data_IF_489306903292
#
_entry.id   IF_489306903292
#
_cell.length_a   1.000
_cell.length_b   1.000
_cell.length_c   1.000
_cell.angle_alpha   90.00
_cell.angle_beta   90.00
_cell.angle_gamma   90.00
#
_symmetry.space_group_name_H-M   'P 1'
#
loop_
_entity.id
_entity.type
_entity.pdbx_description
1 polymer ?
#
# COMPACT_ATOMS: atom_id res chain seq x y z
N UNK A 1 -0.68 56.53 33.72
CA UNK A 1 -0.37 55.79 34.82
C UNK A 1 -1.29 54.48 34.67
N UNK A 2 -0.60 53.26 33.75
CA UNK A 2 -1.50 52.30 33.57
C UNK A 2 -0.32 50.72 33.15
N UNK A 3 -0.04 50.55 34.32
CA UNK A 3 1.10 48.84 34.23
C UNK A 3 0.54 47.63 33.15
N UNK A 4 1.54 47.03 32.53
CA UNK A 4 1.59 45.63 31.73
C UNK A 4 0.72 44.84 32.32
N UNK A 5 0.35 44.09 31.54
CA UNK A 5 -0.29 42.54 31.92
C UNK A 5 -0.16 41.86 30.57
N UNK A 6 0.12 40.46 31.10
CA UNK A 6 1.34 39.62 30.75
C UNK A 6 1.43 38.98 29.38
N UNK A 7 2.40 38.83 28.75
CA UNK A 7 2.48 37.98 27.84
C UNK A 7 2.04 36.01 28.27
N UNK A 8 1.25 35.46 28.09
CA UNK A 8 1.52 33.99 28.28
C UNK A 8 0.04 33.27 27.14
N UNK A 9 0.03 33.55 25.79
CA UNK A 9 -0.65 32.62 25.01
C UNK A 9 0.13 31.91 24.17
N UNK A 10 0.21 30.19 24.71
CA UNK A 10 0.67 29.46 24.22
C UNK A 10 0.21 29.11 22.91
N UNK A 11 1.12 28.86 21.75
CA UNK A 11 0.75 28.67 20.32
C UNK A 11 0.33 27.42 20.11
N UNK A 12 -0.20 26.43 20.94
CA UNK A 12 0.21 24.92 21.35
C UNK A 12 -1.10 24.49 21.24
N UNK A 13 -2.38 24.85 20.76
CA UNK A 13 -4.06 24.42 20.84
C UNK A 13 -4.59 24.74 19.72
N UNK A 14 -3.99 24.53 18.57
CA UNK A 14 -4.70 24.73 17.27
C UNK A 14 -3.91 24.60 15.52
N UNK A 15 -2.74 23.48 15.62
CA UNK A 15 -2.53 23.76 14.70
C UNK A 15 -3.37 23.25 13.49
N UNK A 16 -4.29 22.36 13.57
CA UNK A 16 -5.62 21.61 12.79
C UNK A 16 -6.55 22.17 12.60
N UNK A 17 -7.01 22.49 14.30
CA UNK A 17 -8.67 22.93 13.76
C UNK A 17 -8.48 24.32 14.91
N UNK A 18 -9.13 25.00 14.14
CA UNK A 18 -10.36 25.98 14.34
C UNK A 18 -9.53 27.55 14.92
N UNK A 19 -8.59 27.65 14.12
CA UNK A 19 -8.65 29.58 14.36
C UNK A 19 -7.31 29.87 12.98
N UNK A 20 -9.08 30.48 12.65
CA UNK A 20 -8.47 32.03 11.33
C UNK A 20 -6.62 31.28 10.09
N UNK A 21 -6.64 30.10 10.03
CA UNK A 21 -5.10 30.38 9.21
C UNK A 21 -5.84 29.82 7.63
N UNK A 22 -5.36 29.89 6.85
CA UNK A 22 -5.91 29.42 5.53
C UNK A 22 -4.80 28.09 5.16
N UNK A 23 -5.21 27.14 4.63
CA UNK A 23 -4.29 25.83 4.36
C UNK A 23 -4.12 25.94 3.30
N UNK A 24 -2.93 25.53 2.81
CA UNK A 24 -2.79 25.30 1.20
C UNK A 24 -1.96 24.26 1.06
N UNK A 25 -3.14 23.68 0.27
CA UNK A 25 -2.26 22.22 -0.70
C UNK A 25 -1.16 22.66 -1.92
N UNK A 26 -0.14 22.85 -1.52
CA UNK A 26 0.42 23.15 -3.06
C UNK A 26 0.95 21.80 -4.01
N UNK A 27 1.66 22.67 -4.98
CA UNK A 27 1.95 21.22 -6.22
C UNK A 27 3.29 21.08 -5.70
N UNK A 28 3.92 21.29 -4.77
CA UNK A 28 5.61 20.97 -4.56
C UNK A 28 5.39 20.42 -3.47
N UNK A 29 4.77 19.07 -3.16
CA UNK A 29 4.07 17.89 -2.46
C UNK A 29 4.51 18.72 -0.77
N UNK A 30 3.62 19.79 -0.62
CA UNK A 30 3.57 19.97 0.45
C UNK A 30 2.47 20.53 1.15
N UNK A 31 2.18 20.63 2.46
CA UNK A 31 0.95 21.49 3.44
C UNK A 31 1.32 22.39 3.75
N UNK A 32 0.75 24.06 3.55
CA UNK A 32 1.46 25.14 4.65
C UNK A 32 0.43 25.45 5.22
N UNK A 33 0.77 25.93 6.42
CA UNK A 33 -0.29 26.67 7.42
C UNK A 33 0.56 28.11 7.53
N UNK A 34 -0.27 29.06 7.67
CA UNK A 34 -0.13 30.63 8.43
C UNK A 34 0.48 31.20 6.52
N UNK A 35 1.24 30.98 6.00
CA UNK A 35 1.62 31.56 4.48
C UNK A 35 1.91 30.46 3.67
N UNK A 36 1.72 30.88 1.96
CA UNK A 36 2.06 30.25 0.86
C UNK A 36 3.33 29.92 0.60
N UNK A 37 3.77 28.62 0.37
CA UNK A 37 5.00 28.26 -0.39
C UNK A 37 4.62 28.02 -2.01
N UNK A 38 5.37 29.45 -2.51
CA UNK A 38 5.21 29.14 -4.13
C UNK A 38 6.34 28.26 -4.76
N UNK A 39 7.22 28.06 -3.98
CA UNK A 39 8.46 27.20 -4.93
C UNK A 39 8.89 26.19 -3.84
N UNK A 40 9.82 25.29 -4.27
CA UNK A 40 10.59 24.65 -3.59
C UNK A 40 11.72 25.69 -3.43
N UNK A 41 12.10 25.59 -1.95
CA UNK A 41 13.46 26.38 -1.43
C UNK A 41 14.45 24.97 -1.24
N UNK A 42 15.72 25.27 -1.68
CA UNK A 42 16.79 23.65 -1.51
C UNK A 42 17.28 24.17 0.12
N UNK A 43 16.59 25.14 1.08
CA UNK A 43 16.89 25.02 1.95
C UNK A 43 16.44 23.73 3.00
N UNK A 44 17.28 23.05 3.74
CA UNK A 44 16.79 22.03 4.56
C UNK A 44 15.94 22.98 5.91
N UNK A 45 15.07 22.07 6.69
CA UNK A 45 14.75 22.41 8.07
C UNK A 45 16.16 22.81 8.87
N UNK A 46 15.38 23.10 10.08
CA UNK A 46 14.48 24.28 10.24
C UNK A 46 14.48 25.71 8.98
N UNK A 47 13.50 25.70 8.79
CA UNK A 47 12.93 27.48 8.25
C UNK A 47 12.03 28.24 8.85
N UNK A 48 12.99 28.92 9.50
CA UNK A 48 12.15 30.32 10.72
C UNK A 48 11.33 31.30 9.46
N UNK A 49 10.13 31.67 9.81
CA UNK A 49 9.35 32.71 9.54
C UNK A 49 8.50 32.28 9.41
N UNK A 50 7.76 32.01 10.52
CA UNK A 50 6.14 31.25 10.34
C UNK A 50 5.83 30.79 9.42
N UNK A 51 6.33 29.70 8.81
CA UNK A 51 6.35 28.35 7.86
C UNK A 51 5.95 27.15 8.56
N UNK A 52 4.27 27.02 8.77
CA UNK A 52 4.61 25.78 9.08
C UNK A 52 3.80 25.12 7.95
N UNK A 53 5.00 23.40 7.94
CA UNK A 53 4.80 23.12 6.40
C UNK A 53 5.01 21.13 6.84
N UNK A 54 4.26 20.79 6.54
CA UNK A 54 4.12 19.22 6.27
C UNK A 54 4.14 18.99 4.85
N UNK A 55 5.72 18.46 4.93
CA UNK A 55 5.84 17.86 3.72
C UNK A 55 6.01 16.40 3.39
N UNK A 56 5.30 16.30 2.42
CA UNK A 56 4.77 14.34 1.95
C UNK A 56 6.14 14.74 1.23
N UNK A 57 6.38 15.05 0.28
CA UNK A 57 7.43 15.09 -0.74
C UNK A 57 7.82 16.11 -1.30
N UNK A 58 9.06 17.17 -0.70
CA UNK A 58 9.32 18.73 -0.79
C UNK A 58 10.01 18.58 -2.26
N UNK A 59 9.71 18.55 -3.35
CA UNK A 59 10.11 18.93 -4.26
C UNK A 59 9.82 19.70 -5.82
N UNK A 60 9.87 20.51 -6.45
CA UNK A 60 9.40 20.58 -7.66
C UNK A 60 8.44 19.85 -8.45
N UNK A 61 7.64 19.59 -7.82
CA UNK A 61 6.51 18.47 -8.43
C UNK A 61 5.30 19.33 -9.03
N UNK A 62 4.99 18.90 -10.47
CA UNK A 62 3.83 19.85 -11.49
C UNK A 62 3.31 18.18 -11.97
N UNK A 63 1.72 18.88 -11.44
CA UNK A 63 1.01 17.97 -11.66
C UNK A 63 0.09 18.41 -13.43
N UNK A 64 0.75 20.07 -13.42
CA UNK A 64 -0.28 20.11 -15.05
C UNK A 64 0.68 19.46 -16.18
N UNK A 65 1.63 18.45 -16.29
CA UNK A 65 2.34 17.48 -17.28
C UNK A 65 1.92 16.31 -17.21
N UNK A 66 1.60 15.46 -15.53
CA UNK A 66 1.21 14.41 -15.49
C UNK A 66 0.83 14.19 -13.99
N UNK A 67 -0.32 13.77 -13.82
CA UNK A 67 -0.84 13.44 -12.35
C UNK A 67 -2.17 14.51 -11.89
N UNK A 68 -2.35 14.57 -10.84
CA UNK A 68 -3.63 14.73 -9.69
C UNK A 68 -3.38 15.27 -8.43
N UNK A 69 -3.66 16.41 -8.30
CA UNK A 69 -3.78 16.69 -6.57
C UNK A 69 -5.12 16.87 -5.91
N UNK A 70 -5.30 15.66 -5.13
CA UNK A 70 -6.71 15.94 -4.68
C UNK A 70 -6.55 16.04 -2.96
N UNK A 71 -7.68 16.57 -2.02
CA UNK A 71 -7.38 16.78 -0.92
C UNK A 71 -8.87 17.32 -0.18
N UNK A 72 -9.16 16.31 0.88
CA UNK A 72 -10.63 16.76 1.35
C UNK A 72 -10.32 16.64 2.99
N UNK A 73 -11.16 17.73 3.35
CA UNK A 73 -11.51 17.08 5.32
C UNK A 73 -12.69 15.91 4.63
N UNK A 74 -12.38 15.50 6.28
CA UNK A 74 -12.75 14.27 6.39
C UNK A 74 -13.49 14.28 7.65
N UNK A 75 -14.85 14.45 8.25
CA UNK A 75 -15.78 14.01 9.77
C UNK A 75 -16.42 12.89 9.46
N UNK A 76 -16.71 12.06 9.00
CA UNK A 76 -17.17 10.72 7.97
C UNK A 76 -16.71 9.88 9.15
N UNK A 77 -17.73 9.43 9.53
CA UNK A 77 -17.28 8.29 10.68
C UNK A 77 -16.32 7.03 10.47
N UNK A 78 -16.52 6.34 9.37
CA UNK A 78 -15.74 5.48 8.91
C UNK A 78 -14.09 6.33 8.88
N UNK A 79 -13.83 7.11 7.78
CA UNK A 79 -12.67 7.68 8.20
C UNK A 79 -11.75 8.30 9.85
N UNK A 80 -12.80 9.10 10.69
CA UNK A 80 -12.38 8.92 12.46
C UNK A 80 -11.77 7.74 12.53
N UNK A 81 -12.91 6.44 12.30
CA UNK A 81 -12.43 5.48 13.36
C UNK A 81 -11.18 4.77 12.50
N UNK A 82 -11.46 4.71 11.30
CA UNK A 82 -9.48 4.15 11.02
C UNK A 82 -8.49 5.04 11.53
N UNK A 83 -8.61 6.41 11.07
CA UNK A 83 -7.74 7.49 11.82
C UNK A 83 -7.63 7.36 13.43
N UNK A 84 -8.27 7.02 13.94
CA UNK A 84 -8.37 6.53 15.28
C UNK A 84 -7.52 5.61 15.28
N UNK A 85 -8.16 4.37 15.13
CA UNK A 85 -6.93 2.88 15.06
C UNK A 85 -5.90 3.10 14.32
N UNK A 86 -5.50 3.20 13.54
CA UNK A 86 -4.06 4.00 13.53
C UNK A 86 -3.45 4.80 14.34
N UNK A 87 -3.74 5.69 14.68
CA UNK A 87 -3.11 6.21 16.14
C UNK A 87 -2.72 5.67 17.12
N UNK A 88 -3.88 5.02 17.68
CA UNK A 88 -3.91 3.98 18.81
C UNK A 88 -2.69 2.55 18.08
N UNK A 89 -2.89 2.51 17.08
CA UNK A 89 -1.98 1.41 17.02
C UNK A 89 -0.35 1.80 17.14
N UNK A 90 0.02 2.80 16.17
CA UNK A 90 1.21 3.64 16.30
C UNK A 90 1.76 4.08 17.61
N UNK A 91 0.86 4.56 18.29
CA UNK A 91 1.00 5.30 19.79
C UNK A 91 0.06 4.61 21.07
N UNK A 92 0.37 3.45 21.28
CA UNK A 92 0.00 2.58 21.94
C UNK A 92 0.13 3.62 23.42
N UNK A 93 0.90 4.33 24.06
CA UNK A 93 0.65 5.34 24.95
C UNK A 93 0.00 6.41 25.14
N UNK A 94 -1.20 6.63 24.02
CA UNK A 94 -2.65 7.28 24.11
C UNK A 94 -3.80 6.20 23.60
N UNK A 95 -4.05 5.63 24.28
CA UNK A 95 -4.83 4.60 24.22
C UNK A 95 -6.73 5.51 24.16
N UNK A 96 -6.73 5.78 25.01
CA UNK A 96 -8.38 7.22 24.59
C UNK A 96 -8.39 7.81 23.71
N UNK A 97 -7.13 8.38 22.71
CA UNK A 97 -7.61 8.81 21.54
C UNK A 97 -8.53 9.03 20.56
N UNK A 98 -9.26 9.73 20.27
CA UNK A 98 -10.21 9.47 19.42
C UNK A 98 -10.44 10.97 18.06
N UNK A 99 -10.10 10.55 17.07
CA UNK A 99 -9.83 11.34 16.24
C UNK A 99 -11.40 12.14 15.60
N UNK A 100 -11.22 13.61 15.95
CA UNK A 100 -12.44 14.50 15.76
C UNK A 100 -12.15 15.08 14.27
N UNK A 101 -10.66 15.20 13.58
CA UNK A 101 -11.01 15.51 12.21
C UNK A 101 -9.82 14.73 11.60
N UNK A 102 -9.79 14.77 10.17
CA UNK A 102 -8.64 14.00 9.56
C UNK A 102 -8.78 15.19 8.13
N UNK A 103 -7.61 15.38 7.68
CA UNK A 103 -7.22 15.72 6.33
C UNK A 103 -6.61 15.08 5.71
N UNK A 104 -6.80 14.90 4.45
CA UNK A 104 -6.54 14.04 3.29
C UNK A 104 -5.79 15.09 2.42
N UNK A 105 -4.93 15.18 1.55
CA UNK A 105 -3.74 15.42 0.78
C UNK A 105 -3.46 14.09 0.13
N UNK A 106 -3.69 13.71 -1.33
CA UNK A 106 -2.99 12.48 -2.11
C UNK A 106 -2.68 13.61 -3.48
N UNK A 107 -0.95 13.57 -3.93
CA UNK A 107 -0.37 13.29 -5.13
C UNK A 107 -0.40 12.49 -5.71
N UNK A 108 -1.50 12.29 -6.76
CA UNK A 108 -1.49 10.94 -7.55
C UNK A 108 -1.03 11.25 -8.91
N UNK A 109 -0.13 10.07 -9.08
CA UNK A 109 0.92 9.93 -9.79
C UNK A 109 1.70 11.32 -11.12
N UNK A 110 2.52 12.34 -9.99
CA UNK A 110 2.89 13.17 -10.25
C UNK A 110 3.93 13.47 -10.64
N UNK A 111 4.23 14.09 -11.80
CA UNK A 111 5.77 14.29 -12.44
C UNK A 111 6.50 15.51 -11.85
N UNK A 112 7.42 15.40 -12.03
CA UNK A 112 8.83 16.96 -11.56
C UNK A 112 8.30 17.99 -12.61
N UNK A 113 8.48 19.19 -12.18
CA UNK A 113 8.40 20.39 -12.90
C UNK A 113 9.60 20.19 -14.16
N UNK A 114 9.43 20.37 -15.32
CA UNK A 114 10.01 20.28 -16.69
C UNK A 114 10.16 18.98 -17.24
N UNK A 115 9.30 18.10 -16.27
CA UNK A 115 8.90 16.67 -17.13
C UNK A 115 8.04 17.19 -17.81
N UNK A 116 7.37 15.59 -18.70
CA UNK A 116 6.62 15.07 -20.00
C UNK A 116 5.73 14.14 -19.51
N UNK A 117 4.08 13.88 -19.69
CA UNK A 117 3.73 12.88 -20.41
C UNK A 117 4.44 11.62 -20.14
N UNK A 118 5.69 11.42 -20.13
CA UNK A 118 6.51 10.24 -20.52
C UNK A 118 7.22 10.57 -19.56
N UNK A 119 7.35 11.39 -18.57
CA UNK A 119 8.35 11.21 -17.26
C UNK A 119 7.74 10.22 -16.39
N UNK A 120 8.86 9.75 -15.23
CA UNK A 120 8.55 9.02 -14.01
C UNK A 120 7.44 9.60 -13.18
N UNK A 121 6.50 9.59 -12.97
CA UNK A 121 5.74 9.94 -11.68
C UNK A 121 6.10 8.89 -10.65
N UNK A 122 5.07 10.30 -9.21
CA UNK A 122 5.39 9.32 -7.79
C UNK A 122 3.59 9.73 -7.45
N UNK A 123 3.38 8.82 -6.59
CA UNK A 123 2.24 8.95 -6.00
C UNK A 123 2.18 8.50 -4.27
N UNK A 124 2.17 9.80 -3.95
CA UNK A 124 1.97 10.18 -2.49
C UNK A 124 1.04 10.65 -1.73
N UNK A 125 1.00 10.46 -0.19
CA UNK A 125 -0.48 11.01 0.62
C UNK A 125 -0.18 11.52 2.20
N UNK A 126 -0.49 12.61 2.14
CA UNK A 126 -0.43 12.96 3.72
C UNK A 126 -1.93 12.93 4.26
N UNK A 127 -1.77 12.41 5.41
CA UNK A 127 -3.28 12.19 5.90
C UNK A 127 -2.61 12.95 7.53
N UNK A 128 -3.40 14.03 7.92
CA UNK A 128 -3.17 14.88 9.24
C UNK A 128 -4.59 14.27 10.05
N UNK A 129 -3.94 14.12 10.96
CA UNK A 129 -5.20 13.28 12.40
C UNK A 129 -5.09 14.16 13.49
N UNK A 130 -6.35 14.89 14.12
CA UNK A 130 -6.85 15.68 15.30
C UNK A 130 -7.65 15.43 16.32
N UNK A 131 -7.06 15.35 17.50
CA UNK A 131 -8.47 15.00 18.39
C UNK A 131 -9.04 16.40 19.14
N UNK A 132 -8.27 17.85 18.44
CA UNK A 132 -8.10 18.92 19.40
C UNK A 132 -6.91 19.11 20.39
N UNK A 133 -6.36 17.95 20.82
CA UNK A 133 -5.43 18.27 21.73
C UNK A 133 -3.89 17.73 21.13
N UNK A 134 -4.13 16.73 20.62
CA UNK A 134 -2.98 15.95 19.68
C UNK A 134 -3.43 15.48 18.42
N UNK A 135 -1.85 15.97 17.91
CA UNK A 135 -1.81 16.04 16.55
C UNK A 135 -0.91 15.33 16.02
N UNK A 136 -1.35 14.59 14.57
CA UNK A 136 -0.63 13.44 14.03
C UNK A 136 -0.27 13.93 11.91
N UNK A 137 0.51 13.56 11.95
CA UNK A 137 0.57 13.52 10.32
C UNK A 137 1.15 11.83 9.55
N UNK A 138 0.59 11.43 9.12
CA UNK A 138 0.62 10.10 8.23
C UNK A 138 1.38 10.04 6.97
N UNK A 139 2.25 9.87 6.54
CA UNK A 139 2.80 9.89 4.99
C UNK A 139 2.80 8.34 4.60
N UNK A 140 1.83 8.77 3.47
CA UNK A 140 1.77 7.32 2.76
C UNK A 140 2.38 7.25 1.47
N UNK A 141 3.82 6.67 1.01
CA UNK A 141 4.01 6.20 -0.12
C UNK A 141 3.84 5.18 -0.83
N UNK A 142 3.91 5.01 -2.34
CA UNK A 142 3.16 4.02 -2.89
C UNK A 142 4.22 3.97 -3.96
N UNK A 143 4.56 4.99 -4.73
CA UNK A 143 5.58 4.76 -6.01
C UNK A 143 6.13 5.70 -6.03
N UNK A 144 7.97 6.04 -5.69
CA UNK A 144 8.33 7.07 -5.65
C UNK A 144 9.58 6.61 -6.50
N UNK A 145 9.16 6.87 -7.85
CA UNK A 145 10.65 6.73 -9.20
C UNK A 145 11.38 7.74 -9.33
N UNK A 146 11.29 9.02 -8.87
CA UNK A 146 11.89 10.45 -9.11
C UNK A 146 12.22 10.46 -7.65
N UNK A 147 12.93 11.61 -7.28
CA UNK A 147 13.36 12.34 -6.54
C UNK A 147 13.33 13.63 -6.57
N UNK A 148 14.11 14.30 -7.53
CA UNK A 148 14.18 15.80 -8.17
C UNK A 148 13.73 16.47 -9.17
N UNK A 149 13.79 17.68 -9.30
CA UNK A 149 12.85 18.23 -10.80
C UNK A 149 14.15 18.68 -11.45
N UNK A 150 14.11 19.49 -12.88
CA UNK A 150 15.24 19.44 -13.66
C UNK A 150 15.35 21.10 -13.72
N UNK A 151 14.63 21.84 -13.00
CA UNK A 151 14.63 23.24 -12.21
C UNK A 151 16.31 23.68 -11.97
N UNK A 152 16.67 24.67 -12.09
CA UNK A 152 17.97 25.10 -11.51
C UNK A 152 18.24 25.30 -9.93
N UNK A 153 16.82 25.00 -9.44
CA UNK A 153 16.66 25.28 -8.15
C UNK A 153 17.03 23.95 -7.55
N UNK A 154 16.50 22.31 -8.16
CA UNK A 154 17.01 21.52 -8.07
C UNK A 154 18.16 20.60 -8.58
N UNK A 155 18.60 20.90 -9.87
CA UNK A 155 19.55 20.70 -10.30
C UNK A 155 19.24 19.30 -10.90
N UNK A 156 18.56 18.72 -11.48
CA UNK A 156 18.08 17.20 -11.58
C UNK A 156 18.20 17.38 -13.27
N UNK A 157 18.55 15.82 -13.77
CA UNK A 157 18.60 15.56 -14.91
C UNK A 157 17.11 15.30 -15.59
N UNK A 158 16.83 14.85 -17.00
CA UNK A 158 15.50 13.85 -17.29
C UNK A 158 14.93 12.92 -16.88
N UNK A 159 15.34 12.13 -15.83
CA UNK A 159 15.21 11.21 -15.18
C UNK A 159 14.69 11.72 -13.54
N UNK A 160 15.28 12.70 -13.55
CA UNK A 160 14.75 13.17 -12.11
C UNK A 160 15.45 12.91 -10.81
N UNK A 161 16.84 12.04 -11.02
CA UNK A 161 17.65 11.75 -9.77
C UNK A 161 19.11 12.35 -9.96
N UNK A 162 19.09 13.33 -10.62
CA UNK A 162 20.52 14.21 -10.25
C UNK A 162 20.52 15.14 -10.08
N UNK A 163 19.62 15.38 -9.03
CA UNK A 163 19.86 16.96 -8.60
C UNK A 163 19.98 16.71 -6.60
N UNK A 164 19.15 17.90 -6.22
CA UNK A 164 19.15 18.11 -4.56
C UNK A 164 17.63 16.89 -4.44
N UNK A 165 18.04 15.65 -4.04
CA UNK A 165 16.66 14.70 -3.69
C UNK A 165 15.37 15.56 -2.79
N UNK A 166 14.82 14.91 -2.84
CA UNK A 166 13.37 15.56 -2.27
C UNK A 166 13.10 15.25 -0.55
N UNK A 167 13.29 16.61 0.03
CA UNK A 167 13.00 16.90 1.69
C UNK A 167 11.27 16.34 2.03
N UNK A 168 11.46 15.12 3.13
CA UNK A 168 10.14 15.16 3.49
C UNK A 168 10.03 15.06 4.98
N UNK A 169 8.82 15.38 5.65
CA UNK A 169 8.99 15.76 6.97
C UNK A 169 8.36 16.87 7.59
N UNK A 170 8.41 17.38 8.56
CA UNK A 170 7.59 18.76 9.31
C UNK A 170 8.65 19.72 9.77
N UNK A 171 7.67 20.71 9.26
CA UNK A 171 8.45 22.09 10.29
C UNK A 171 7.42 22.78 11.04
N UNK A 172 7.24 23.68 12.07
CA UNK A 172 6.28 24.09 12.81
C UNK A 172 6.59 25.78 12.24
N UNK A 173 7.55 25.93 11.87
CA UNK A 173 7.50 27.47 11.36
C UNK A 173 8.43 28.39 12.42
N UNK A 174 8.47 27.80 13.82
CA UNK A 174 9.33 28.67 15.16
C UNK A 174 10.90 28.50 14.66
N UNK A 175 10.96 27.51 13.99
CA UNK A 175 12.65 27.73 13.83
C UNK A 175 12.94 26.07 14.69
N UNK A 176 12.49 26.02 16.13
CA UNK A 176 12.40 25.32 16.54
C UNK A 176 11.66 23.71 16.68
N UNK A 177 11.09 23.48 15.95
CA UNK A 177 10.26 22.25 15.87
C UNK A 177 10.36 21.94 14.50
N UNK A 178 10.71 21.11 14.30
CA UNK A 178 11.01 20.08 12.62
C UNK A 178 11.13 18.95 13.26
N UNK A 179 11.37 18.10 11.63
CA UNK A 179 11.82 16.60 11.43
C UNK A 179 12.25 16.40 10.07
N UNK A 180 12.66 15.48 9.86
CA UNK A 180 12.99 15.35 8.62
C UNK A 180 12.82 13.75 8.29
N UNK A 181 12.22 13.09 7.45
CA UNK A 181 11.88 11.66 7.22
C UNK A 181 13.77 11.11 6.91
N UNK A 182 13.55 9.89 7.13
CA UNK A 182 15.17 8.96 6.75
C UNK A 182 15.75 9.60 5.36
N UNK A 183 16.22 9.56 4.59
CA UNK A 183 16.51 9.82 3.86
C UNK A 183 16.76 11.00 3.12
N UNK A 184 16.09 12.12 3.64
CA UNK A 184 15.53 13.21 3.41
C UNK A 184 16.45 14.07 2.76
N UNK A 185 16.81 14.78 1.29
CA UNK A 185 17.58 15.09 0.65
C UNK A 185 19.19 14.33 0.13
N UNK A 186 18.93 12.85 0.37
CA UNK A 186 19.78 11.94 -0.47
C UNK A 186 19.08 11.11 -0.68
N UNK A 187 20.12 10.30 -2.23
CA UNK A 187 19.77 9.20 -2.63
C UNK A 187 18.32 8.21 -2.18
N UNK A 188 18.41 8.50 -1.00
CA UNK A 188 17.76 7.15 -0.23
C UNK A 188 16.45 7.58 -0.25
N UNK A 189 15.78 8.78 -0.46
CA UNK A 189 14.51 9.26 -0.93
C UNK A 189 13.59 8.25 -1.56
N UNK A 190 14.92 7.84 -2.72
CA UNK A 190 14.28 6.59 -3.46
C UNK A 190 13.64 5.54 -3.03
N UNK A 191 13.71 5.29 -2.12
CA UNK A 191 13.61 4.02 -0.98
C UNK A 191 12.40 4.54 0.25
N UNK A 192 11.92 5.61 -0.12
CA UNK A 192 10.87 5.97 1.25
C UNK A 192 9.79 4.97 1.19
N UNK A 193 9.37 4.42 0.15
CA UNK A 193 8.32 3.60 -0.14
C UNK A 193 8.53 2.06 0.26
N UNK A 194 9.55 1.95 0.24
CA UNK A 194 9.83 0.81 0.93
C UNK A 194 10.28 0.58 2.38
N UNK A 195 10.19 1.90 2.82
CA UNK A 195 11.07 2.27 4.88
C UNK A 195 10.09 2.79 5.44
N UNK A 196 9.78 2.37 6.95
CA UNK A 196 8.69 2.62 7.31
C UNK A 196 9.40 3.16 9.23
N UNK A 197 8.93 4.06 9.45
CA UNK A 197 9.23 3.57 11.55
C UNK A 197 7.54 3.06 12.01
N UNK A 198 6.17 2.27 11.32
CA UNK A 198 5.29 1.79 11.66
C UNK A 198 5.28 0.20 11.43
N UNK A 199 6.07 0.39 10.81
CA UNK A 199 5.44 -1.72 9.98
C UNK A 199 5.23 -1.55 9.05
N UNK A 200 4.34 -0.54 8.07
CA UNK A 200 3.73 -0.66 7.39
C UNK A 200 4.89 0.01 6.08
N UNK A 201 5.39 -0.46 4.53
CA UNK A 201 6.03 0.22 3.92
C UNK A 201 5.69 1.37 3.06
N UNK A 202 6.31 2.02 3.41
CA UNK A 202 5.65 2.78 2.32
C UNK A 202 4.82 4.22 3.62
N UNK A 203 4.41 3.49 4.75
CA UNK A 203 3.71 4.78 5.59
C UNK A 203 4.62 4.78 6.71
N UNK A 204 4.71 6.39 7.07
CA UNK A 204 5.74 6.87 8.36
C UNK A 204 4.28 7.87 9.01
N UNK A 205 4.36 7.29 10.47
CA UNK A 205 3.41 8.00 11.55
C UNK A 205 4.06 9.18 12.38
N UNK A 206 4.26 10.52 12.47
CA UNK A 206 4.43 11.13 13.63
C UNK A 206 3.84 12.11 14.26
N UNK A 207 3.67 12.50 15.42
CA UNK A 207 3.24 13.12 16.42
C UNK A 207 3.76 14.73 15.76
N UNK A 208 3.04 15.35 16.23
CA UNK A 208 3.67 16.78 15.41
C UNK A 208 2.84 17.86 16.36
N UNK A 209 2.11 17.62 17.71
CA UNK A 209 1.65 18.25 18.67
C UNK A 209 2.75 19.12 19.81
N UNK A 210 3.69 18.07 20.24
CA UNK A 210 5.02 17.95 20.88
C UNK A 210 5.64 19.26 21.29
N UNK A 211 5.95 19.69 22.13
CA UNK A 211 6.52 20.85 22.04
C UNK A 211 8.48 20.65 21.87
N UNK A 212 8.64 19.47 21.65
CA UNK A 212 9.59 18.72 21.13
C UNK A 212 10.61 18.62 19.53
N UNK A 213 9.85 19.06 18.31
CA UNK A 213 10.13 18.30 17.62
C UNK A 213 11.54 18.97 16.99
N UNK A 214 12.43 18.09 17.15
CA UNK A 214 13.69 17.94 15.71
C UNK A 214 14.08 17.03 14.89
N UNK A 215 14.27 16.98 13.46
CA UNK A 215 15.65 16.25 12.85
C UNK A 215 16.02 17.15 11.73
N UNK A 216 17.27 17.54 11.79
CA UNK A 216 18.07 17.77 10.94
C UNK A 216 19.86 18.44 11.49
N UNK A 217 21.13 17.90 11.28
CA UNK A 217 22.56 18.42 11.31
C UNK A 217 23.23 18.74 12.44
N UNK A 218 24.00 17.83 12.88
CA UNK A 218 25.15 17.16 13.59
C UNK A 218 26.39 17.95 13.43
N UNK A 219 26.74 19.38 14.23
CA UNK A 219 27.81 19.77 13.54
C UNK A 219 28.92 19.65 14.56
N UNK A 220 28.28 19.19 15.84
CA UNK A 220 29.63 19.19 17.31
C UNK A 220 28.70 17.83 18.31
N UNK A 221 28.36 16.93 18.10
CA UNK A 221 28.34 16.13 19.04
C UNK A 221 28.59 14.41 18.64
N UNK A 222 28.79 13.92 19.41
CA UNK A 222 28.78 12.25 19.83
C UNK A 222 27.50 11.06 18.96
N UNK A 223 27.97 10.80 18.10
CA UNK A 223 26.92 10.11 17.07
C UNK A 223 26.28 8.80 18.21
N UNK A 224 25.26 9.03 18.31
CA UNK A 224 24.49 7.97 18.76
C UNK A 224 23.64 6.43 18.01
N UNK A 225 24.40 6.72 16.41
CA UNK A 225 24.43 5.23 15.71
C UNK A 225 25.94 5.00 15.89
N UNK A 226 26.68 5.74 16.06
CA UNK A 226 27.88 5.32 15.31
C UNK A 226 28.32 4.42 16.90
N UNK A 227 27.73 5.11 17.92
CA UNK A 227 28.25 4.52 19.39
C UNK A 227 27.32 3.53 19.96
N UNK A 228 26.09 3.39 19.58
CA UNK A 228 25.39 2.97 20.37
C UNK A 228 24.67 1.25 19.35
N UNK A 229 25.33 2.09 18.03
CA UNK A 229 24.27 1.16 16.49
C UNK A 229 22.97 0.56 17.61
N UNK A 230 21.54 1.51 17.83
CA UNK A 230 20.42 1.17 18.46
C UNK A 230 19.54 0.53 17.70
N UNK A 231 19.78 0.88 16.54
CA UNK A 231 18.57 0.15 15.42
C UNK A 231 18.79 -1.57 15.55
N UNK A 232 17.83 -2.25 15.79
CA UNK A 232 17.82 -3.81 15.34
C UNK A 232 16.93 -4.24 14.19
N UNK A 233 17.09 -5.56 14.02
CA UNK A 233 16.89 -6.18 12.48
C UNK A 233 17.24 -5.33 11.35
N UNK A 234 18.33 -5.21 11.42
CA UNK A 234 18.88 -4.29 10.31
C UNK A 234 17.95 -3.11 9.81
N UNK A 235 17.74 -2.25 10.59
CA UNK A 235 17.17 -0.90 10.65
C UNK A 235 18.57 -0.02 10.72
N UNK A 236 18.03 0.87 10.00
CA UNK A 236 19.25 2.38 9.61
C UNK A 236 18.89 3.20 10.41
N UNK A 237 20.11 3.57 10.92
CA UNK A 237 19.99 4.23 12.56
C UNK A 237 20.51 5.67 12.00
N UNK A 238 19.89 6.59 12.46
CA UNK A 238 19.63 8.07 11.93
C UNK A 238 20.06 8.74 13.22
N UNK A 239 21.22 9.37 13.08
CA UNK A 239 21.71 10.32 14.53
C UNK A 239 20.18 11.94 14.26
N UNK A 240 19.83 11.63 15.41
CA UNK A 240 19.09 13.18 15.55
C UNK A 240 19.66 13.90 16.35
N UNK A 241 20.29 15.41 15.86
CA UNK A 241 21.11 15.73 16.53
C UNK A 241 21.04 17.40 17.49
N UNK A 242 20.63 17.29 18.76
CA UNK A 242 20.57 18.45 19.36
C UNK A 242 21.64 18.31 20.43
N UNK A 243 21.68 19.82 20.05
CA UNK A 243 22.95 20.80 20.87
C UNK A 243 22.71 20.32 22.23
N UNK A 244 23.62 19.30 22.93
CA UNK A 244 23.30 19.00 24.35
C UNK A 244 22.21 17.73 24.52
N UNK A 245 21.97 17.02 23.71
CA UNK A 245 21.26 15.46 23.83
C UNK A 245 21.75 14.83 23.06
N UNK A 246 22.10 13.87 22.61
CA UNK A 246 21.99 13.32 21.86
C UNK A 246 21.16 12.28 21.38
N UNK A 247 20.38 12.10 20.49
CA UNK A 247 18.92 11.78 20.10
C UNK A 247 19.04 10.57 18.86
N UNK A 248 18.17 9.58 18.41
CA UNK A 248 18.45 8.85 17.32
C UNK A 248 17.19 8.26 16.70
N UNK A 249 16.45 8.24 15.60
CA UNK A 249 15.54 7.40 15.01
C UNK A 249 16.36 6.19 14.05
N UNK A 250 15.17 5.58 13.97
CA UNK A 250 15.45 4.09 13.50
C UNK A 250 14.49 4.18 12.26
N UNK A 251 15.06 3.98 10.81
CA UNK A 251 14.07 3.36 9.78
C UNK A 251 14.50 1.94 9.53
N UNK A 252 13.18 1.51 9.67
CA UNK A 252 12.60 0.26 9.74
C UNK A 252 12.88 -0.67 8.36
N UNK A 253 13.81 -1.55 8.38
CA UNK A 253 13.18 -3.07 6.77
C UNK A 253 11.46 -3.03 7.60
N UNK A 254 10.76 -3.37 6.31
CA UNK A 254 9.92 -3.89 6.26
C UNK A 254 9.58 -5.10 7.25
N UNK A 255 8.40 -5.22 7.65
CA UNK A 255 7.81 -6.01 8.76
C UNK A 255 8.47 -5.65 10.12
N UNK A 256 8.84 -4.80 10.40
CA UNK A 256 9.86 -4.38 12.07
C UNK A 256 9.76 -3.22 11.96
N UNK A 257 9.00 -2.74 13.58
CA UNK A 257 8.32 -1.42 14.11
C UNK A 257 8.97 -1.45 15.20
N UNK A 258 8.60 0.24 15.69
CA UNK A 258 9.42 0.63 16.80
C UNK A 258 10.74 0.89 16.80
N UNK A 259 10.65 2.30 17.85
CA UNK A 259 11.80 3.03 17.60
C UNK A 259 12.99 2.56 17.86
N UNK A 260 13.40 0.95 18.11
CA UNK A 260 14.49 0.38 17.52
C UNK A 260 14.07 -0.76 16.83
N UNK A 261 13.32 -0.47 16.03
CA UNK A 261 13.04 -2.09 15.28
C UNK A 261 13.41 -3.35 15.38
N UNK A 262 12.40 -3.30 16.92
CA UNK A 262 12.37 -4.45 17.74
C UNK A 262 11.41 -5.43 17.75
N UNK A 263 10.24 -4.41 17.51
CA UNK A 263 9.04 -5.12 17.04
C UNK A 263 8.76 -5.84 15.91
N UNK A 264 8.56 -7.16 15.82
CA UNK A 264 7.90 -7.87 14.68
C UNK A 264 6.65 -6.92 14.38
N UNK A 265 6.47 -6.67 13.19
CA UNK A 265 5.03 -6.28 12.37
C UNK A 265 4.05 -7.39 12.50
N UNK A 266 3.04 -7.60 13.21
CA UNK A 266 1.74 -8.61 13.18
C UNK A 266 0.84 -8.44 11.59
N UNK A 267 1.08 -8.55 10.76
CA UNK A 267 0.31 -8.60 9.17
C UNK A 267 -0.89 -9.27 9.59
N UNK A 268 -0.86 -10.13 10.41
CA UNK A 268 -2.51 -10.68 10.64
C UNK A 268 -3.23 -9.89 11.65
N UNK A 269 -3.00 -8.75 11.96
CA UNK A 269 -3.90 -7.60 12.69
C UNK A 269 -4.83 -6.69 12.15
N UNK A 270 -5.03 -6.61 10.70
CA UNK A 270 -5.60 -6.33 9.41
C UNK A 270 -6.75 -7.10 9.46
N UNK A 271 -7.05 -8.69 9.77
CA UNK A 271 -7.12 -9.64 9.74
C UNK A 271 -7.81 -10.07 7.91
N UNK A 272 -6.23 -10.17 7.26
CA UNK A 272 -6.53 -10.83 6.21
C UNK A 272 -6.52 -11.81 5.38
N UNK A 273 -6.97 -12.82 6.34
CA UNK A 273 -7.34 -14.01 6.04
C UNK A 273 -9.48 -14.08 5.88
N UNK A 274 -10.03 -14.32 4.57
CA UNK A 274 -11.34 -14.45 4.44
C UNK A 274 -11.80 -15.80 4.67
N UNK A 275 -13.25 -15.63 4.59
CA UNK A 275 -13.68 -16.60 5.05
C UNK A 275 -14.11 -18.03 6.09
N UNK A 276 -13.55 -16.93 7.33
CA UNK A 276 -12.83 -17.85 8.74
C UNK A 276 -11.55 -18.71 8.62
N UNK A 277 -10.77 -17.81 7.70
CA UNK A 277 -9.41 -18.76 7.43
C UNK A 277 -8.45 -18.14 8.31
N UNK A 278 -7.42 -19.10 9.24
CA UNK A 278 -6.72 -18.55 10.03
C UNK A 278 -5.26 -18.07 9.85
N UNK A 279 -5.23 -16.64 10.26
CA UNK A 279 -4.01 -15.95 10.13
C UNK A 279 -2.78 -16.51 10.87
N UNK A 280 -1.74 -16.62 10.35
CA UNK A 280 -0.51 -16.98 10.68
C UNK A 280 0.70 -15.97 10.19
N UNK A 281 1.21 -14.77 10.78
CA UNK A 281 2.06 -13.79 10.89
C UNK A 281 3.26 -14.34 10.45
N UNK A 282 4.43 -13.86 9.75
CA UNK A 282 5.52 -14.12 9.61
C UNK A 282 6.40 -12.78 9.14
N UNK A 283 7.59 -12.43 9.09
CA UNK A 283 8.43 -11.60 8.53
C UNK A 283 7.92 -10.69 7.19
N UNK A 284 7.51 -9.95 7.20
CA UNK A 284 6.74 -9.05 6.56
C UNK A 284 5.80 -9.72 5.74
N UNK A 285 5.29 -10.80 5.89
CA UNK A 285 4.41 -11.53 5.30
C UNK A 285 3.44 -12.37 6.16
N UNK A 286 2.06 -12.83 5.69
CA UNK A 286 1.29 -13.62 6.57
C UNK A 286 0.73 -14.83 5.40
N UNK A 287 0.55 -15.98 6.35
CA UNK A 287 0.49 -17.51 5.43
C UNK A 287 -1.35 -17.65 6.37
N UNK A 288 -2.48 -17.63 5.02
CA UNK A 288 -3.88 -17.74 5.04
C UNK A 288 -4.00 -19.24 5.38
N UNK A 289 -4.23 -20.43 6.38
CA UNK A 289 -4.48 -21.70 6.17
C UNK A 289 -5.95 -21.48 6.26
N UNK A 290 -6.91 -21.90 5.08
CA UNK A 290 -7.92 -21.89 4.39
C UNK A 290 -8.82 -22.79 4.94
N UNK A 291 -10.19 -22.99 5.23
CA UNK A 291 -10.89 -23.66 6.25
C UNK A 291 -11.21 -24.43 4.72
N UNK A 292 -11.64 -25.75 4.82
CA UNK A 292 -12.78 -27.06 3.26
C UNK A 292 -13.47 -25.91 2.64
N UNK A 293 -13.47 -26.29 1.52
CA UNK A 293 -14.06 -25.44 0.34
C UNK A 293 -13.76 -24.07 0.16
N UNK A 294 -12.63 -23.73 0.76
CA UNK A 294 -11.68 -22.49 0.21
C UNK A 294 -10.44 -22.54 -0.49
N UNK A 295 -10.09 -21.24 -1.21
CA UNK A 295 -8.72 -21.66 -1.49
C UNK A 295 -8.16 -19.80 -1.37
N UNK A 296 -6.94 -19.67 -1.67
CA UNK A 296 -6.44 -18.20 -2.39
C UNK A 296 -5.43 -18.12 -1.36
N UNK A 297 -4.69 -17.10 -1.56
CA UNK A 297 -3.60 -16.69 -0.89
C UNK A 297 -4.57 -15.80 0.54
N UNK A 298 -5.88 -15.28 0.59
CA UNK A 298 -6.26 -14.99 1.79
C UNK A 298 -7.63 -15.57 1.53
N UNK A 299 -7.64 -16.74 0.97
CA UNK A 299 -9.09 -17.66 1.35
C UNK A 299 -9.42 -17.00 0.91
N UNK A 300 -9.83 -16.21 -0.57
CA UNK A 300 -11.43 -15.41 -0.86
C UNK A 300 -12.17 -16.41 -1.62
N UNK A 301 -11.27 -17.02 -1.94
CA UNK A 301 -12.42 -18.16 -3.94
C UNK A 301 -12.81 -19.12 -2.81
N UNK A 302 -14.02 -19.53 -2.83
CA UNK A 302 -15.06 -20.85 -2.73
C UNK A 302 -14.68 -21.79 -3.81
N UNK A 303 -14.13 -22.99 -3.08
CA UNK A 303 -13.38 -24.26 -4.62
C UNK A 303 -14.88 -24.65 -4.70
N UNK A 304 -15.09 -25.37 -6.38
CA UNK A 304 -15.83 -25.64 -6.70
C UNK A 304 -15.70 -27.09 -6.37
N UNK A 305 -16.51 -27.89 -6.28
CA UNK A 305 -16.62 -29.07 -6.84
C UNK A 305 -16.05 -29.58 -8.21
N UNK A 306 -15.97 -29.18 -8.78
CA UNK A 306 -15.69 -29.81 -9.91
C UNK A 306 -14.10 -28.96 -10.42
N UNK A 307 -13.54 -28.33 -9.50
CA UNK A 307 -11.90 -28.01 -9.04
C UNK A 307 -11.35 -29.25 -9.06
N UNK A 308 -12.06 -30.50 -8.06
CA UNK A 308 -11.50 -32.02 -8.13
C UNK A 308 -11.93 -33.29 -8.88
N UNK A 309 -13.09 -32.62 -9.33
CA UNK A 309 -13.47 -33.82 -10.20
C UNK A 309 -13.07 -33.64 -11.89
N UNK A 310 -12.27 -34.59 -12.03
CA UNK A 310 -11.69 -34.94 -13.06
C UNK A 310 -12.70 -36.22 -14.08
N UNK A 311 -13.36 -35.49 -15.42
CA UNK A 311 -14.30 -36.24 -16.64
C UNK A 311 -13.60 -36.70 -17.50
N UNK A 312 -13.33 -38.08 -17.78
CA UNK A 312 -12.23 -38.57 -18.70
C UNK A 312 -13.32 -38.37 -20.44
N UNK A 313 -12.35 -38.96 -21.03
CA UNK A 313 -12.82 -38.94 -22.77
C UNK A 313 -13.12 -37.71 -23.17
N UNK A 314 -12.69 -36.48 -22.50
CA UNK A 314 -13.40 -35.01 -23.30
C UNK A 314 -14.47 -34.26 -22.61
N UNK A 315 -15.13 -35.86 -21.12
CA UNK A 315 -16.40 -34.80 -20.58
C UNK A 315 -16.26 -33.31 -20.01
N UNK A 316 -17.19 -32.90 -19.99
CA UNK A 316 -17.31 -31.64 -19.08
C UNK A 316 -17.52 -31.83 -17.70
N UNK A 317 -16.96 -31.57 -16.73
CA UNK A 317 -17.25 -31.02 -15.42
C UNK A 317 -18.39 -30.07 -15.20
N UNK A 318 -19.71 -30.13 -14.86
CA UNK A 318 -20.85 -29.29 -14.04
C UNK A 318 -21.33 -29.23 -12.73
N UNK A 319 -21.13 -28.30 -12.44
CA UNK A 319 -22.34 -28.13 -11.08
C UNK A 319 -23.72 -28.53 -11.03
N UNK A 320 -24.19 -29.16 -10.46
CA UNK A 320 -25.27 -29.24 -9.91
C UNK A 320 -25.72 -29.50 -8.55
N UNK A 321 -26.87 -28.77 -8.04
CA UNK A 321 -27.38 -28.81 -6.95
C UNK A 321 -25.79 -28.70 -5.42
N UNK A 322 -24.44 -28.45 -6.10
CA UNK A 322 -23.49 -28.48 -4.90
C UNK A 322 -22.82 -29.78 -4.93
N UNK A 323 -22.89 -30.47 -5.94
CA UNK A 323 -21.86 -31.98 -6.44
C UNK A 323 -21.77 -31.49 -7.80
N UNK A 324 -20.73 -32.21 -7.85
CA UNK A 324 -19.96 -32.11 -9.49
C UNK A 324 -20.77 -33.67 -10.54
N UNK A 325 -20.52 -33.08 -11.36
CA UNK A 325 -21.31 -34.53 -12.38
C UNK A 325 -20.66 -33.73 -13.79
N UNK A 326 -20.31 -35.10 -14.31
CA UNK A 326 -19.17 -35.03 -15.38
C UNK A 326 -20.67 -35.52 -16.82
N UNK A 327 -20.98 -33.99 -17.62
CA UNK A 327 -21.33 -34.22 -19.13
C UNK A 327 -20.34 -34.93 -20.00
N UNK A 328 -20.95 -36.27 -20.34
CA UNK A 328 -20.11 -37.21 -21.38
C UNK A 328 -20.58 -36.22 -22.99
N UNK A 329 -19.45 -36.65 -23.57
CA UNK A 329 -19.80 -36.48 -24.60
C UNK A 329 -20.31 -37.54 -25.57
N UNK A 330 -20.40 -37.83 -26.97
CA UNK A 330 -21.49 -38.46 -27.41
C UNK A 330 -20.90 -39.53 -27.63
N UNK A 331 -21.18 -40.98 -27.70
CA UNK A 331 -20.24 -41.97 -27.37
C UNK A 331 -19.65 -42.59 -25.90
N UNK A 332 -19.72 -41.68 -25.29
CA UNK A 332 -19.24 -41.91 -23.79
C UNK A 332 -20.86 -41.51 -22.74
N UNK A 333 -20.57 -42.85 -21.69
CA UNK A 333 -21.32 -43.27 -20.53
C UNK A 333 -20.36 -43.17 -19.15
N UNK A 334 -20.89 -43.34 -18.50
CA UNK A 334 -20.46 -43.49 -16.65
C UNK A 334 -20.30 -42.20 -15.96
N UNK A 335 -20.00 -42.56 -14.54
CA UNK A 335 -20.44 -41.48 -13.80
C UNK A 335 -19.11 -40.09 -14.14
N UNK A 336 -18.08 -40.82 -14.87
CA UNK A 336 -16.74 -39.60 -14.83
C UNK A 336 -16.52 -40.07 -16.64
N UNK A 337 -17.67 -40.32 -17.41
CA UNK A 337 -17.49 -40.77 -18.68
C UNK A 337 -15.83 -41.51 -19.29
N UNK A 338 -15.89 -42.73 -18.79
CA UNK A 338 -14.61 -43.43 -18.58
C UNK A 338 -15.31 -44.62 -19.93
N UNK A 339 -16.42 -44.97 -19.68
CA UNK A 339 -17.06 -46.21 -20.57
C UNK A 339 -17.53 -45.72 -22.14
N UNK A 340 -16.71 -46.03 -23.00
CA UNK A 340 -17.18 -46.20 -24.48
C UNK A 340 -18.79 -47.04 -24.42
N UNK A 341 -19.48 -46.48 -25.65
CA UNK A 341 -20.79 -47.00 -25.28
C UNK A 341 -20.70 -47.93 -27.17
N UNK A 342 -20.88 -49.04 -26.45
CA UNK A 342 -21.19 -49.70 -27.42
C UNK A 342 -22.22 -49.84 -28.05
N UNK A 343 -22.57 -49.28 -29.34
CA UNK A 343 -23.58 -49.09 -30.41
C UNK A 343 -23.81 -50.47 -31.14
N UNK A 344 -22.96 -50.98 -31.15
CA UNK A 344 -23.17 -52.68 -31.53
C UNK A 344 -23.87 -53.72 -30.73
N UNK A 345 -24.06 -53.09 -29.51
CA UNK A 345 -24.98 -54.23 -28.37
C UNK A 345 -26.40 -54.18 -29.09
N UNK A 346 -27.13 -53.66 -29.70
CA UNK A 346 -28.43 -53.19 -30.91
C UNK A 346 -28.87 -53.75 -31.38
N UNK A 347 -27.23 -54.55 -32.28
CA UNK A 347 -27.12 -55.55 -33.28
C UNK A 347 -28.04 -54.49 -34.61
N UNK A 348 -27.21 -53.68 -35.25
CA UNK A 348 -27.76 -52.90 -36.15
C UNK A 348 -27.78 -52.97 -37.29
N UNK A 349 -26.58 -54.10 -37.71
CA UNK A 349 -26.35 -54.88 -38.92
C UNK A 349 -27.10 -55.76 -39.25
N UNK A 350 -27.43 -55.47 -40.33
CA UNK A 350 -28.70 -56.64 -40.93
C UNK A 350 -27.90 -57.82 -41.79
N UNK A 351 -29.00 -58.96 -42.53
CA UNK A 351 -28.56 -59.96 -43.19
C UNK A 351 -26.90 -60.56 -43.34
N UNK A 352 -26.96 -60.18 -41.91
CA UNK A 352 -25.38 -61.21 -41.61
C UNK A 352 -24.46 -60.57 -41.47
N UNK A 353 -24.90 -59.49 -41.36
CA UNK A 353 -23.71 -58.35 -41.48
C UNK A 353 -22.83 -58.10 -39.84
N UNK A 354 -21.14 -58.04 -39.80
CA UNK A 354 -20.70 -58.18 -38.76
C UNK A 354 -20.45 -56.77 -38.16
N UNK A 355 -21.17 -55.96 -36.79
CA UNK A 355 -20.42 -54.62 -36.78
C UNK A 355 -19.88 -54.56 -35.96
N UNK A 356 -19.06 -53.15 -36.18
CA UNK A 356 -17.64 -53.03 -35.33
C UNK A 356 -18.02 -51.48 -35.13
N UNK A 357 -17.53 -51.66 -33.44
CA UNK A 357 -18.29 -50.50 -32.73
C UNK A 357 -17.14 -49.44 -32.82
N UNK A 358 -17.91 -47.92 -32.90
CA UNK A 358 -17.04 -47.09 -32.90
C UNK A 358 -17.24 -45.65 -32.36
N UNK A 359 -16.55 -45.01 -31.45
CA UNK A 359 -16.86 -44.05 -30.74
C UNK A 359 -18.17 -43.14 -31.35
N UNK A 360 -19.32 -43.42 -30.46
CA UNK A 360 -20.54 -42.47 -30.98
C UNK A 360 -21.26 -42.83 -32.04
N UNK A 361 -20.89 -44.21 -32.77
CA UNK A 361 -21.35 -44.45 -33.78
C UNK A 361 -21.06 -45.87 -33.91
N UNK A 362 -21.11 -46.82 -35.25
CA UNK A 362 -20.71 -48.07 -36.07
C UNK A 362 -20.48 -48.48 -37.20
N UNK A 363 -20.21 -49.26 -37.32
CA UNK A 363 -19.88 -49.36 -38.78
C UNK A 363 -20.39 -51.01 -39.22
N UNK A 364 -21.25 -51.61 -40.64
CA UNK A 364 -21.28 -52.91 -40.73
C UNK A 364 -20.27 -53.32 -41.58
N UNK A 365 -19.49 -54.20 -41.70
CA UNK A 365 -19.21 -54.80 -42.70
C UNK A 365 -20.07 -56.55 -43.04
N UNK A 366 -20.73 -55.97 -44.20
CA UNK A 366 -21.49 -56.44 -45.08
C UNK A 366 -21.10 -57.71 -45.86
N UNK A 367 -21.44 -58.84 -45.51
CA UNK A 367 -21.52 -60.08 -46.64
C UNK A 367 -22.07 -60.20 -48.23
N UNK A 368 -21.60 -60.23 -49.00
CA UNK A 368 -21.53 -60.26 -50.02
C UNK A 368 -23.45 -61.29 -50.65
N UNK A 369 -24.22 -60.89 -51.54
CA UNK A 369 -24.10 -59.40 -51.61
C UNK A 369 -24.72 -58.31 -51.43
N UNK A 370 -24.35 -58.43 -50.11
CA UNK A 370 -25.24 -56.66 -49.36
C UNK A 370 -24.59 -55.40 -48.73
N UNK A 371 -25.27 -54.86 -49.40
CA UNK A 371 -24.23 -53.34 -49.45
C UNK A 371 -25.43 -52.19 -48.48
N UNK A 372 -24.74 -51.06 -48.36
CA UNK A 372 -25.35 -50.08 -47.16
C UNK A 372 -24.95 -49.90 -46.11
N UNK A 373 -25.03 -48.74 -45.57
CA UNK A 373 -24.93 -48.56 -43.99
C UNK A 373 -25.05 -49.48 -42.99
N UNK A 374 -26.50 -50.61 -42.94
CA UNK A 374 -26.39 -51.39 -41.90
C UNK A 374 -26.90 -52.58 -42.87
N UNK A 375 -26.22 -53.00 -43.71
CA UNK A 375 -26.06 -53.96 -44.79
C UNK A 375 -27.94 -54.67 -45.50
N UNK A 376 -28.70 -53.25 -45.29
CA UNK A 376 -29.71 -53.63 -46.04
C UNK A 376 -30.10 -53.93 -47.28
N UNK A 377 -29.47 -53.29 -48.30
CA UNK A 377 -29.89 -53.38 -49.91
C UNK A 377 -29.25 -54.91 -50.45
#
# INVERSE_FOLDING_TARGET
>A
MGAPRPHSSNPDLGILQGIGYSKQVNNNGIISFLKEVSQFTPVAFPIAKDRCVVAAFWADVDNRRAGDVYYREAADPATLRRATEDVRRYFPELPDFSATWVFIATWYRVTFFGGSSSSPVNTFQTVLITDGKFSFTIFNYESITWTTGTHASSGGNTTGLGGIAAQAGFNAGDGRRYFSIPGSRTADMAEVETTTNVGVPGRWAFRIDDAQVRVGGCSHTTSVCLALRPCLNGGKCIDDCVTGNPSYTCSCLSGFTGRRCHLDVNECASHPCQNGGTCTHGVNSFRCRCPAGFRGPTCETALSPCDTRECQNGGRCQEERGSAVCLCLAGYTGAACETDVDECASSPCLNGGSCVDLVGNFTCLCAEPFEGPRCET
#
